data_IF_988522698690
#
_entry.id   IF_988522698690
#
_cell.length_a   1.000
_cell.length_b   1.000
_cell.length_c   1.000
_cell.angle_alpha   90.00
_cell.angle_beta   90.00
_cell.angle_gamma   90.00
#
_symmetry.space_group_name_H-M   'P 1'
#
loop_
_entity.id
_entity.type
_entity.pdbx_description
1 polymer ?
#
# COMPACT_ATOMS: atom_id res chain seq x y z
N UNK A 1 -6.47 13.49 17.36
CA UNK A 1 -6.28 12.74 16.34
C UNK A 1 -6.74 11.02 16.12
N UNK A 2 -6.85 10.29 16.66
CA UNK A 2 -7.75 9.04 16.63
C UNK A 2 -9.06 8.39 17.44
N UNK A 3 -9.70 9.91 17.87
CA UNK A 3 -11.08 9.15 18.20
C UNK A 3 -11.62 9.16 17.32
N UNK A 4 -12.34 7.96 17.74
CA UNK A 4 -14.03 7.05 17.75
C UNK A 4 -13.34 5.91 16.21
N UNK A 5 -12.17 5.80 15.81
CA UNK A 5 -11.46 5.35 14.96
C UNK A 5 -11.32 3.62 15.78
N UNK A 6 -12.40 2.73 15.26
CA UNK A 6 -11.84 1.23 15.73
C UNK A 6 -10.45 0.55 16.17
N UNK A 7 -9.49 1.54 14.98
CA UNK A 7 -8.69 0.62 14.89
C UNK A 7 -7.40 1.85 16.04
N UNK A 8 -7.88 2.41 16.46
CA UNK A 8 -7.30 3.89 17.18
C UNK A 8 -6.02 3.16 18.02
N UNK A 9 -6.36 1.79 19.22
CA UNK A 9 -5.28 1.75 19.60
C UNK A 9 -4.04 0.56 18.65
N UNK A 10 -4.28 0.06 17.92
CA UNK A 10 -3.30 -0.47 17.04
C UNK A 10 -2.65 0.62 16.38
N UNK A 11 -3.52 2.00 16.18
CA UNK A 11 -2.71 3.13 15.15
C UNK A 11 -1.26 3.77 16.10
N UNK A 12 -1.93 4.11 17.85
CA UNK A 12 -1.11 4.18 18.82
C UNK A 12 0.31 3.45 18.85
N UNK A 13 -0.04 2.16 18.96
CA UNK A 13 0.95 1.18 18.95
C UNK A 13 2.16 1.72 17.61
N UNK A 14 1.18 1.55 16.40
CA UNK A 14 2.23 1.50 15.49
C UNK A 14 2.85 2.79 15.67
N UNK A 15 2.67 4.11 15.88
CA UNK A 15 3.42 5.27 16.32
C UNK A 15 4.03 5.09 16.88
N UNK A 16 4.16 4.61 18.51
CA UNK A 16 5.20 4.43 19.31
C UNK A 16 5.96 3.41 18.62
N UNK A 17 5.73 2.15 17.71
CA UNK A 17 7.40 1.21 17.36
C UNK A 17 7.64 2.13 16.35
N UNK A 18 7.23 2.94 15.62
CA UNK A 18 7.83 3.92 14.89
C UNK A 18 9.05 5.10 15.24
N UNK A 19 8.44 5.75 16.44
CA UNK A 19 9.44 6.12 17.17
C UNK A 19 10.76 5.45 17.76
N UNK A 20 9.96 4.19 18.41
CA UNK A 20 11.25 2.69 18.49
C UNK A 20 11.87 2.47 17.57
N UNK A 21 11.77 2.33 16.06
CA UNK A 21 12.34 2.33 15.31
C UNK A 21 13.52 2.60 14.92
N UNK A 22 13.14 5.00 14.94
CA UNK A 22 14.10 5.74 15.08
C UNK A 22 15.63 5.27 15.60
N UNK A 23 15.16 4.70 16.76
CA UNK A 23 16.39 4.54 17.61
C UNK A 23 17.02 3.24 17.24
N UNK A 24 16.42 2.23 16.39
CA UNK A 24 17.19 1.11 15.92
C UNK A 24 18.49 1.98 15.12
N UNK A 25 19.84 1.27 15.14
CA UNK A 25 20.75 1.66 14.02
C UNK A 25 20.89 0.88 13.26
N UNK A 26 20.65 -0.50 12.96
CA UNK A 26 20.74 -1.45 11.93
C UNK A 26 19.29 -1.42 11.03
N UNK A 27 19.67 -2.01 9.77
CA UNK A 27 17.94 -1.67 8.88
C UNK A 27 17.26 -3.20 8.83
N UNK A 28 17.69 -3.66 10.01
CA UNK A 28 17.23 -5.05 10.26
C UNK A 28 15.43 -5.49 9.85
N UNK A 29 14.86 -4.15 10.24
CA UNK A 29 13.93 -3.95 9.61
C UNK A 29 13.20 -2.94 8.51
N UNK A 30 13.57 -3.66 7.25
CA UNK A 30 13.76 -2.93 6.06
C UNK A 30 12.06 -2.35 5.87
N UNK A 31 12.33 -0.95 5.26
CA UNK A 31 11.36 -0.54 4.99
C UNK A 31 10.73 1.42 5.11
N UNK A 32 9.44 1.51 5.23
CA UNK A 32 9.17 3.02 5.74
C UNK A 32 7.47 2.88 6.34
N UNK A 33 7.28 3.76 7.13
CA UNK A 33 6.21 4.46 7.14
C UNK A 33 5.95 5.12 6.87
N UNK A 34 4.48 5.30 6.30
CA UNK A 34 3.62 6.40 5.98
C UNK A 34 2.48 7.14 6.96
N UNK A 35 2.02 8.16 7.21
CA UNK A 35 1.42 8.70 7.58
C UNK A 35 0.91 9.74 6.75
N UNK A 36 -0.35 9.04 6.46
CA UNK A 36 -1.49 9.47 5.04
C UNK A 36 -2.93 10.30 6.02
N UNK A 37 -2.91 11.86 5.79
CA UNK A 37 -4.45 12.32 5.88
C UNK A 37 -4.55 13.50 4.83
N UNK A 38 -5.43 14.30 5.00
CA UNK A 38 -5.93 15.54 4.38
C UNK A 38 -5.17 16.90 4.79
N UNK A 39 -4.47 16.86 5.65
CA UNK A 39 -3.69 18.23 6.58
C UNK A 39 -4.17 18.61 7.62
N UNK A 40 -3.50 18.92 8.56
CA UNK A 40 -4.34 19.76 10.31
C UNK A 40 -4.80 18.49 10.94
N UNK A 41 -4.31 16.54 10.72
CA UNK A 41 -4.70 16.17 11.78
C UNK A 41 -3.60 16.05 12.92
N UNK A 42 -2.12 16.78 12.33
CA UNK A 42 -1.05 16.33 13.71
C UNK A 42 -0.33 15.42 13.17
N UNK A 43 0.06 15.07 11.94
CA UNK A 43 1.25 14.60 11.46
C UNK A 43 2.35 15.21 11.49
N UNK A 44 2.22 16.37 11.83
CA UNK A 44 3.39 17.68 11.56
C UNK A 44 3.94 17.47 13.06
N UNK A 45 3.22 17.51 14.23
CA UNK A 45 3.44 17.40 15.48
C UNK A 45 4.32 15.99 15.80
N UNK A 46 3.83 14.50 15.34
CA UNK A 46 4.45 13.33 15.72
C UNK A 46 5.67 13.98 14.80
N UNK A 47 6.31 14.28 13.60
CA UNK A 47 7.33 14.66 12.51
C UNK A 47 8.49 15.46 14.44
N UNK A 48 7.72 16.34 14.50
CA UNK A 48 8.37 17.69 15.54
C UNK A 48 8.73 16.54 16.52
N UNK A 49 7.90 15.54 17.31
CA UNK A 49 8.40 14.95 18.43
C UNK A 49 9.11 14.15 18.17
N UNK A 50 9.41 13.53 17.35
CA UNK A 50 10.40 12.33 16.64
C UNK A 50 11.93 13.13 15.98
N UNK A 51 11.67 14.31 15.65
CA UNK A 51 12.45 15.24 15.18
C UNK A 51 13.53 15.72 16.50
N UNK A 52 12.53 16.39 17.93
CA UNK A 52 12.83 16.65 18.88
C UNK A 52 13.74 15.34 19.94
N UNK A 53 13.17 14.18 19.79
CA UNK A 53 13.78 13.17 20.26
C UNK A 53 15.18 12.36 20.00
N UNK A 54 15.40 12.88 18.65
CA UNK A 54 16.53 12.52 18.03
C UNK A 54 17.44 13.52 17.65
N UNK A 55 18.91 13.24 17.70
CA UNK A 55 20.06 13.90 17.74
C UNK A 55 20.18 14.81 16.00
N UNK A 56 20.04 13.57 15.12
CA UNK A 56 19.80 14.25 13.87
C UNK A 56 18.70 13.74 13.24
N UNK A 57 18.03 14.37 12.05
CA UNK A 57 16.91 14.05 11.30
C UNK A 57 17.47 14.98 9.90
N UNK A 58 17.39 14.24 8.41
CA UNK A 58 16.81 14.94 7.44
C UNK A 58 15.61 14.81 7.03
N UNK A 59 15.42 16.00 6.00
CA UNK A 59 14.21 15.67 4.88
C UNK A 59 14.13 15.89 3.58
N UNK A 60 15.04 14.91 3.47
CA UNK A 60 14.84 14.64 2.12
C UNK A 60 14.05 14.72 1.43
N UNK A 61 13.17 14.72 -0.25
CA UNK A 61 12.09 14.34 -0.36
C UNK A 61 12.52 13.24 -1.31
N UNK A 62 11.50 12.12 -1.30
CA UNK A 62 11.76 11.07 -2.04
C UNK A 62 12.12 11.28 -3.61
N UNK A 63 11.78 12.59 -4.19
CA UNK A 63 12.34 12.90 -5.61
C UNK A 63 13.88 13.33 -5.53
N UNK A 64 14.17 14.02 -4.82
CA UNK A 64 15.62 14.60 -4.41
C UNK A 64 16.27 13.40 -4.34
N UNK A 65 15.71 11.59 -3.29
CA UNK A 65 16.65 11.04 -2.91
C UNK A 65 16.79 10.43 -4.43
N UNK A 66 16.34 10.34 -5.35
CA UNK A 66 16.40 9.64 -6.61
C UNK A 66 17.54 10.93 -7.67
N UNK A 67 16.73 11.90 -7.44
CA UNK A 67 17.49 13.07 -8.28
C UNK A 67 18.64 13.63 -8.51
N UNK A 68 18.61 13.84 -6.93
CA UNK A 68 20.01 14.97 -6.47
C UNK A 68 20.69 13.98 -5.87
N UNK A 69 21.81 13.76 -6.15
CA UNK A 69 23.47 12.95 -5.70
C UNK A 69 23.94 13.82 -4.97
N UNK A 70 23.36 14.89 -4.37
CA UNK A 70 24.36 15.74 -3.48
C UNK A 70 23.62 15.74 -1.99
N UNK A 71 21.87 15.88 -2.41
CA UNK A 71 20.86 15.88 -1.32
C UNK A 71 20.97 14.35 -0.48
N UNK A 72 21.40 13.23 -1.14
CA UNK A 72 21.73 11.97 -0.46
C UNK A 72 22.89 12.21 1.02
N UNK A 73 24.06 13.19 0.70
CA UNK A 73 24.66 12.97 1.77
C UNK A 73 24.14 13.48 3.02
N UNK A 74 22.72 13.98 3.09
CA UNK A 74 22.41 14.93 4.24
C UNK A 74 22.11 13.77 4.96
N UNK A 75 21.43 12.72 4.77
CA UNK A 75 21.01 11.17 5.49
C UNK A 75 22.40 10.82 6.13
N UNK A 76 23.74 11.21 6.09
CA UNK A 76 25.03 10.73 6.47
C UNK A 76 24.57 11.24 8.00
N UNK A 77 24.51 10.66 9.04
CA UNK A 77 24.20 10.34 10.25
C UNK A 77 23.16 11.19 10.96
N UNK A 78 22.03 10.95 10.16
CA UNK A 78 20.25 11.39 10.60
C UNK A 78 20.14 9.89 10.87
N UNK A 79 19.08 9.74 12.08
CA UNK A 79 18.59 8.82 12.34
C UNK A 79 17.12 8.53 12.30
N UNK A 80 16.52 9.61 11.49
CA UNK A 80 15.20 9.58 10.42
C UNK A 80 15.48 10.24 9.48
N UNK A 81 14.74 10.40 8.26
CA UNK A 81 14.22 11.14 7.29
C UNK A 81 13.07 11.30 7.11
N UNK A 82 12.83 12.63 7.91
CA UNK A 82 10.72 12.71 7.82
C UNK A 82 10.60 13.87 6.71
N UNK A 83 10.16 13.14 5.83
CA UNK A 83 9.79 13.65 4.56
C UNK A 83 8.14 14.37 4.48
N UNK A 84 8.23 15.28 4.06
CA UNK A 84 7.34 16.00 4.08
C UNK A 84 6.47 16.38 2.76
N UNK A 85 5.39 15.76 2.06
CA UNK A 85 5.28 16.37 0.68
C UNK A 85 3.57 16.15 1.00
N UNK A 86 2.96 17.56 0.01
CA UNK A 86 2.04 17.50 -0.71
C UNK A 86 1.48 16.51 -1.58
N UNK A 87 2.17 16.00 -2.07
CA UNK A 87 2.03 15.20 -3.74
C UNK A 87 3.30 14.13 -3.53
N UNK A 88 3.34 13.25 -3.43
CA UNK A 88 4.28 11.64 -3.36
C UNK A 88 3.96 11.22 -4.82
N UNK A 89 5.75 11.63 -5.30
CA UNK A 89 6.06 10.60 -6.55
C UNK A 89 7.15 10.02 -5.54
N UNK A 90 7.06 8.92 -7.27
CA UNK A 90 8.03 7.88 -6.65
C UNK A 90 8.42 7.98 -8.07
N UNK A 91 9.90 8.13 -8.95
CA UNK A 91 10.24 7.72 -9.94
C UNK A 91 11.16 7.06 -10.48
N UNK A 92 12.04 6.29 -9.86
CA UNK A 92 13.06 4.99 -9.61
C UNK A 92 12.84 4.78 -8.18
N UNK A 93 12.49 3.71 -7.62
CA UNK A 93 12.45 3.22 -6.46
C UNK A 93 13.97 2.98 -6.27
N UNK A 94 14.95 2.90 -6.88
CA UNK A 94 16.53 2.44 -6.93
C UNK A 94 16.94 2.95 -5.73
N UNK A 95 17.11 4.16 -5.10
CA UNK A 95 17.60 4.90 -4.56
C UNK A 95 17.03 4.71 -2.54
N UNK A 96 15.89 4.85 -2.82
CA UNK A 96 14.97 4.37 -1.93
C UNK A 96 14.98 2.90 -1.46
N UNK A 97 15.77 1.89 -2.35
CA UNK A 97 16.10 0.82 -2.00
C UNK A 97 17.00 0.66 -1.26
N UNK A 98 18.30 1.58 -1.72
CA UNK A 98 19.70 1.01 -0.99
C UNK A 98 19.82 1.92 0.79
N UNK A 99 18.97 2.85 0.67
CA UNK A 99 18.87 3.51 1.97
C UNK A 99 17.90 3.04 2.78
N UNK A 100 17.39 2.11 2.47
CA UNK A 100 16.27 1.11 3.40
C UNK A 100 16.69 0.20 3.42
N UNK A 101 17.99 -1.05 2.85
CA UNK A 101 18.21 -2.21 3.21
C UNK A 101 19.33 -2.34 4.00
N UNK A 102 20.00 -0.87 4.75
CA UNK A 102 21.20 -1.29 5.29
C UNK A 102 22.80 -1.29 4.51
N UNK A 103 22.93 -1.99 3.14
CA UNK A 103 23.74 -1.77 2.55
C UNK A 103 24.61 -0.33 2.61
N UNK A 104 25.90 -0.38 2.75
CA UNK A 104 26.66 0.81 2.35
C UNK A 104 26.76 1.06 1.13
N UNK A 105 26.30 2.44 0.67
CA UNK A 105 25.94 3.47 -0.39
C UNK A 105 27.43 4.30 -0.71
N UNK A 106 27.72 4.86 -1.45
CA UNK A 106 28.44 6.01 -1.91
C UNK A 106 27.37 7.08 -2.48
N UNK A 107 28.01 8.28 -1.47
CA UNK A 107 27.46 9.47 -2.02
C UNK A 107 28.18 10.79 -2.19
N UNK A 108 27.94 11.59 -3.15
CA UNK A 108 28.78 13.04 -3.73
C UNK A 108 28.60 13.88 -2.57
N UNK A 109 29.58 14.17 -1.85
CA UNK A 109 29.43 15.66 -1.29
C UNK A 109 29.47 17.21 -2.18
N UNK A 110 28.70 17.88 -2.13
CA UNK A 110 28.86 19.19 -2.96
C UNK A 110 30.29 19.78 -2.44
N UNK A 111 31.81 19.86 -3.52
CA UNK A 111 32.16 20.41 -3.39
C UNK A 111 33.74 19.65 -2.68
N UNK A 112 33.67 18.33 -2.06
CA UNK A 112 34.69 17.31 -1.83
C UNK A 112 34.59 16.03 -2.07
N UNK A 113 35.63 15.26 -1.53
CA UNK A 113 35.56 14.03 -1.97
C UNK A 113 34.17 12.89 -1.59
N UNK A 114 33.53 12.24 -2.46
CA UNK A 114 32.32 10.91 -2.28
C UNK A 114 32.75 10.29 -1.26
N UNK A 115 31.80 9.70 -0.15
CA UNK A 115 32.16 9.07 0.68
C UNK A 115 31.46 7.92 0.71
N UNK A 116 31.30 7.06 2.19
CA UNK A 116 30.15 5.62 2.15
C UNK A 116 30.14 6.43 3.46
N UNK A 117 28.89 5.31 3.59
CA UNK A 117 28.36 5.31 5.17
C UNK A 117 26.98 3.76 4.39
N UNK A 118 26.68 3.32 5.55
CA UNK A 118 25.47 2.56 5.81
C UNK A 118 24.23 3.66 6.08
N UNK A 119 22.88 3.82 5.61
CA UNK A 119 22.34 4.44 5.63
C UNK A 119 21.39 4.36 6.59
N UNK A 120 21.24 4.87 8.27
CA UNK A 120 20.82 4.19 9.63
C UNK A 120 19.15 4.93 9.75
N UNK A 121 18.99 6.18 8.72
CA UNK A 121 17.54 6.77 8.62
C UNK A 121 16.49 6.50 8.52
N UNK A 122 15.64 6.13 9.40
CA UNK A 122 14.80 5.96 9.24
C UNK A 122 13.43 6.48 8.05
N UNK A 123 12.80 5.80 7.18
CA UNK A 123 11.70 7.08 6.37
C UNK A 123 10.82 6.69 6.81
N UNK A 124 10.17 8.22 7.14
CA UNK A 124 8.90 8.41 7.91
C UNK A 124 8.14 9.42 6.62
N UNK A 125 7.17 8.84 5.89
CA UNK A 125 6.25 9.53 4.82
C UNK A 125 5.07 10.50 5.62
N UNK A 126 5.01 11.96 5.52
CA UNK A 126 3.52 12.49 5.44
C UNK A 126 3.22 12.72 4.22
N UNK A 127 2.06 12.35 3.89
CA UNK A 127 1.29 12.71 2.63
C UNK A 127 0.18 12.73 3.25
N UNK A 128 -0.78 13.47 1.70
CA UNK A 128 -1.71 14.00 1.74
C UNK A 128 -2.02 13.18 0.46
N UNK A 129 -1.28 12.61 -0.75
CA UNK A 129 -2.11 11.88 -1.88
C UNK A 129 -1.03 11.00 -2.22
N UNK A 130 -1.84 9.61 -2.50
CA UNK A 130 -0.76 8.87 -2.99
C UNK A 130 -1.17 8.77 -4.15
N UNK A 131 -0.11 8.32 -5.24
CA UNK A 131 0.34 8.45 -6.25
C UNK A 131 -0.67 6.91 -6.89
N UNK A 132 -1.32 6.95 -8.07
CA UNK A 132 -2.33 5.99 -8.94
C UNK A 132 -0.87 5.36 -9.85
N UNK A 133 0.30 4.48 -9.61
CA UNK A 133 0.94 4.28 -10.29
C UNK A 133 1.71 2.49 -10.21
N UNK A 134 0.00 1.81 -10.07
CA UNK A 134 0.53 0.44 -9.51
C UNK A 134 2.17 -0.32 -10.24
N UNK A 135 2.89 -0.01 -11.60
CA UNK A 135 3.49 -0.79 -12.10
C UNK A 135 5.28 -0.29 -11.65
N UNK A 136 5.05 1.14 -11.35
CA UNK A 136 6.15 1.58 -10.73
C UNK A 136 6.21 1.44 -9.42
N UNK A 137 5.59 0.98 -8.34
CA UNK A 137 5.37 1.11 -7.39
C UNK A 137 5.58 -0.34 -6.36
N UNK A 138 5.85 -1.27 -6.91
CA UNK A 138 5.89 -2.49 -6.30
C UNK A 138 7.26 -2.80 -5.90
N UNK A 139 8.40 -2.19 -5.98
CA UNK A 139 9.26 -2.74 -5.16
C UNK A 139 9.51 -1.20 -3.86
N UNK A 140 8.59 -0.76 -4.26
CA UNK A 140 8.06 0.53 -3.44
C UNK A 140 7.41 -0.01 -1.65
N UNK A 141 6.03 -1.31 -2.33
CA UNK A 141 5.29 -1.87 -1.51
C UNK A 141 5.76 -2.82 -0.40
N UNK A 142 7.01 -3.35 -0.98
CA UNK A 142 7.81 -4.31 -0.63
C UNK A 142 8.36 -3.53 1.38
N UNK A 143 8.53 -2.57 0.96
CA UNK A 143 9.03 -1.41 2.26
C UNK A 143 7.69 -0.78 2.80
N UNK A 144 6.56 -0.78 2.62
CA UNK A 144 5.85 -0.17 2.98
C UNK A 144 5.82 -1.11 4.29
N UNK A 145 5.97 -0.66 5.66
CA UNK A 145 5.75 -1.31 6.78
C UNK A 145 4.07 -1.05 7.01
N UNK A 146 3.49 -0.14 6.74
CA UNK A 146 2.40 0.71 7.86
C UNK A 146 1.98 2.06 6.52
N UNK A 147 0.78 2.00 6.73
CA UNK A 147 -0.19 3.17 6.27
C UNK A 147 -0.95 3.42 7.33
N UNK A 148 -0.56 4.69 8.19
CA UNK A 148 -0.91 5.07 9.40
C UNK A 148 -2.32 6.63 8.54
N UNK A 149 -3.44 6.46 9.04
CA UNK A 149 -4.69 7.28 8.57
C UNK A 149 -4.60 7.96 9.92
N UNK A 150 -4.95 9.06 10.12
CA UNK A 150 -5.56 9.82 10.63
C UNK A 150 -6.90 10.72 10.31
N UNK A 151 -8.19 10.12 10.92
CA UNK A 151 -9.16 10.57 10.67
C UNK A 151 -9.60 11.65 10.98
N UNK A 152 -9.13 12.64 11.99
CA UNK A 152 -9.87 13.29 12.36
C UNK A 152 -8.70 14.80 12.30
N UNK A 153 -9.30 16.26 11.53
CA UNK A 153 -8.64 16.89 11.65
C UNK A 153 -8.51 17.37 13.16
N UNK A 154 -7.48 17.94 13.82
CA UNK A 154 -7.18 18.66 15.40
C UNK A 154 -8.25 19.40 15.63
N UNK A 155 -8.51 20.39 14.79
CA UNK A 155 -9.50 21.78 15.27
C UNK A 155 -10.71 21.02 15.40
N UNK A 156 -11.28 20.20 14.63
CA UNK A 156 -12.35 19.78 14.67
C UNK A 156 -13.07 18.86 15.85
N UNK A 157 -11.54 18.51 16.74
CA UNK A 157 -12.06 17.86 18.17
C UNK A 157 -11.33 18.61 19.32
N UNK A 158 -10.47 19.50 19.23
CA UNK A 158 -9.82 20.73 20.23
C UNK A 158 -10.10 21.85 20.15
N UNK A 159 -10.00 22.42 20.71
CA UNK A 159 -9.51 24.22 20.81
C UNK A 159 -8.61 24.52 20.51
N UNK A 160 -7.83 25.43 19.80
CA UNK A 160 -6.90 25.74 19.38
C UNK A 160 -5.76 26.03 20.78
N UNK A 161 -6.54 26.60 21.77
CA UNK A 161 -5.88 26.97 23.03
C UNK A 161 -5.50 25.66 23.22
N UNK A 162 -6.48 24.66 23.01
CA UNK A 162 -5.61 23.18 23.72
C UNK A 162 -4.74 22.73 22.95
N UNK A 163 -4.59 22.75 21.52
CA UNK A 163 -3.91 22.32 20.29
C UNK A 163 -2.42 22.97 21.01
N UNK A 164 -2.46 24.05 21.22
CA UNK A 164 -1.29 24.84 21.54
C UNK A 164 -0.49 24.59 22.81
N UNK A 165 -1.59 24.43 23.70
CA UNK A 165 -1.14 23.65 25.12
C UNK A 165 -0.70 22.02 24.93
N UNK A 166 -1.14 21.24 23.91
CA UNK A 166 -0.17 20.10 24.08
C UNK A 166 0.78 20.26 23.03
N UNK A 167 0.73 21.33 22.14
CA UNK A 167 2.22 21.50 21.44
C UNK A 167 3.02 21.85 22.05
N UNK A 168 2.97 22.68 23.53
CA UNK A 168 4.05 23.44 23.98
C UNK A 168 4.63 22.52 25.18
N UNK A 169 3.72 21.49 25.37
CA UNK A 169 4.36 20.54 26.11
C UNK A 169 4.96 19.65 25.62
N UNK A 170 4.75 19.06 24.17
CA UNK A 170 5.78 17.95 23.79
C UNK A 170 6.74 18.34 23.20
N UNK A 171 7.09 19.38 23.41
CA UNK A 171 8.29 20.65 23.03
C UNK A 171 9.17 20.91 24.69
N UNK A 172 8.63 20.63 25.84
CA UNK A 172 9.17 20.44 26.96
C UNK A 172 9.88 19.36 27.36
N UNK A 173 11.54 20.02 27.41
CA UNK A 173 12.20 18.17 28.05
C UNK A 173 12.04 17.45 29.03
N UNK A 174 11.17 17.41 29.74
CA UNK A 174 10.88 16.72 30.81
C UNK A 174 9.85 15.90 30.34
N UNK A 175 8.92 16.42 29.43
CA UNK A 175 7.95 15.70 28.79
C UNK A 175 8.83 14.55 27.53
N UNK A 176 9.53 14.86 27.00
CA UNK A 176 9.96 14.68 25.78
C UNK A 176 11.23 13.72 26.49
N UNK A 177 11.63 13.64 27.63
CA UNK A 177 12.56 12.51 28.45
C UNK A 177 11.71 11.44 29.23
N UNK A 178 10.23 11.59 29.62
CA UNK A 178 8.87 10.95 29.53
C UNK A 178 8.70 10.08 28.35
N UNK A 179 8.62 10.63 27.34
CA UNK A 179 8.18 9.95 26.14
C UNK A 179 8.91 9.01 25.63
N UNK A 180 10.39 9.49 25.62
CA UNK A 180 11.53 8.56 25.80
C UNK A 180 11.65 7.27 26.23
N UNK A 181 11.76 7.42 27.55
CA UNK A 181 11.66 6.35 28.53
C UNK A 181 10.80 5.29 28.53
N UNK A 182 8.57 5.94 28.02
CA UNK A 182 7.78 5.28 27.62
C UNK A 182 8.14 4.27 26.39
N UNK A 183 8.78 5.22 25.87
CA UNK A 183 9.27 4.22 24.12
C UNK A 183 10.22 2.69 24.54
N UNK A 184 11.17 3.19 24.99
CA UNK A 184 12.20 2.44 25.85
C UNK A 184 11.50 1.13 26.05
N UNK A 185 10.79 1.34 27.51
CA UNK A 185 10.47 0.43 28.19
C UNK A 185 9.33 0.14 26.94
N UNK A 186 8.18 -0.11 26.89
CA UNK A 186 7.19 -0.13 26.64
C UNK A 186 7.30 -0.79 24.64
N UNK A 187 8.37 -0.14 23.80
CA UNK A 187 8.28 -0.52 22.93
C UNK A 187 9.81 -0.84 21.48
N UNK A 188 10.55 -0.24 22.36
CA UNK A 188 12.28 -0.47 21.74
C UNK A 188 12.43 -2.24 22.30
N UNK A 189 12.21 -2.32 24.03
CA UNK A 189 12.52 -3.89 23.71
C UNK A 189 11.51 -4.71 23.01
N UNK A 190 10.67 -4.69 22.94
CA UNK A 190 10.24 -5.67 22.66
C UNK A 190 9.58 -5.41 20.78
N UNK A 191 10.08 -4.51 19.79
CA UNK A 191 10.62 -4.27 18.62
C UNK A 191 11.91 -5.35 17.93
N UNK A 192 12.78 -4.99 18.78
CA UNK A 192 14.39 -5.48 18.86
C UNK A 192 14.04 -6.79 19.00
N UNK A 193 13.58 -7.51 19.44
CA UNK A 193 13.43 -9.11 19.88
C UNK A 193 12.50 -9.72 18.78
N UNK A 194 11.53 -9.04 18.37
CA UNK A 194 10.55 -9.73 17.59
C UNK A 194 10.78 -9.05 15.91
N UNK A 195 11.51 -8.00 15.79
CA UNK A 195 12.08 -7.65 14.54
C UNK A 195 10.82 -7.46 13.38
N UNK A 196 9.55 -6.93 13.84
CA UNK A 196 8.52 -7.25 13.16
C UNK A 196 7.38 -6.14 13.50
N UNK A 197 7.11 -5.14 12.69
CA UNK A 197 5.78 -4.19 13.53
C UNK A 197 4.40 -4.77 14.05
N UNK A 198 3.74 -4.40 14.73
CA UNK A 198 2.37 -5.07 15.07
C UNK A 198 1.33 -4.71 14.06
N UNK A 199 0.67 -5.17 13.41
CA UNK A 199 0.43 -4.92 12.16
C UNK A 199 0.91 -4.84 10.75
N UNK A 200 2.42 -5.29 10.85
CA UNK A 200 2.92 -4.83 9.65
C UNK A 200 2.42 -5.56 8.54
N UNK A 201 2.13 -4.93 7.38
CA UNK A 201 1.49 -4.92 6.15
C UNK A 201 2.80 -5.98 5.65
N UNK A 202 2.20 -7.14 4.83
CA UNK A 202 3.03 -7.80 3.81
C UNK A 202 2.69 -6.59 2.36
N UNK A 203 3.18 -7.17 1.37
CA UNK A 203 3.61 -6.95 -0.11
C UNK A 203 2.07 -6.51 -0.54
N UNK A 204 1.36 -7.68 -0.59
CA UNK A 204 -0.25 -7.71 -0.81
C UNK A 204 -1.42 -6.63 0.09
N UNK A 205 -1.40 -7.05 1.21
CA UNK A 205 -1.78 -5.65 2.44
C UNK A 205 -1.18 -4.57 1.86
N UNK A 206 -0.13 -4.15 2.09
CA UNK A 206 0.42 -2.68 1.44
C UNK A 206 -0.33 -2.36 -0.15
N UNK A 207 0.18 -3.02 -0.87
CA UNK A 207 -0.61 -2.71 -2.33
C UNK A 207 -2.02 -2.56 -2.24
N UNK A 208 -2.66 -3.39 -1.68
CA UNK A 208 -4.61 -2.94 -1.21
C UNK A 208 -5.10 -1.79 -0.63
N UNK A 209 -4.18 -1.50 0.76
CA UNK A 209 -4.36 -0.20 1.18
C UNK A 209 -3.93 0.77 0.76
N UNK A 210 -2.77 0.78 0.00
CA UNK A 210 -2.27 1.50 -0.88
C UNK A 210 -3.26 2.19 -2.10
N UNK A 211 -3.85 0.89 -3.24
CA UNK A 211 -4.90 1.43 -4.09
C UNK A 211 -6.02 1.91 -3.66
N UNK A 212 -6.23 1.53 -1.66
CA UNK A 212 -7.54 2.15 -1.55
C UNK A 212 -7.61 3.28 -0.98
N UNK A 213 -6.24 3.97 -1.20
CA UNK A 213 -5.83 5.86 -1.22
C UNK A 213 -5.69 6.45 -2.09
N UNK A 214 -4.99 5.26 -2.98
CA UNK A 214 -4.58 6.22 -4.41
C UNK A 214 -5.86 6.33 -5.06
N UNK A 215 -6.51 4.97 -5.35
CA UNK A 215 -7.80 5.19 -6.57
C UNK A 215 -8.98 4.84 -5.85
N UNK A 216 -9.85 5.04 -4.93
CA UNK A 216 -11.06 4.91 -3.96
C UNK A 216 -12.14 4.36 -5.03
N UNK A 217 -12.06 5.18 -6.31
CA UNK A 217 -13.33 4.70 -7.44
C UNK A 217 -12.90 3.21 -7.61
N UNK A 218 -11.88 2.64 -7.66
CA UNK A 218 -11.50 1.59 -8.33
C UNK A 218 -11.87 0.41 -7.17
N UNK A 219 -11.13 1.14 -6.03
CA UNK A 219 -11.17 -0.35 -4.78
C UNK A 219 -12.49 -0.41 -4.44
N UNK A 220 -13.61 0.76 -4.89
CA UNK A 220 -15.16 0.42 -4.52
C UNK A 220 -15.69 -0.03 -5.71
N UNK A 221 -15.30 0.00 -6.86
CA UNK A 221 -16.00 -1.01 -8.09
C UNK A 221 -15.28 -2.51 -7.75
N UNK A 222 -13.88 -2.47 -7.24
CA UNK A 222 -13.76 -4.21 -7.35
C UNK A 222 -14.32 -4.54 -5.94
N UNK A 223 -14.66 -4.02 -4.81
CA UNK A 223 -15.66 -4.60 -4.12
C UNK A 223 -17.17 -5.02 -4.64
N UNK A 224 -17.60 -4.07 -5.53
CA UNK A 224 -18.90 -4.69 -6.03
C UNK A 224 -18.66 -5.43 -7.02
N UNK A 225 -17.62 -5.90 -7.73
CA UNK A 225 -17.05 -6.72 -8.69
C UNK A 225 -17.30 -8.39 -8.11
N UNK A 226 -16.02 -8.05 -6.78
CA UNK A 226 -15.58 -9.29 -6.41
C UNK A 226 -16.78 -10.01 -5.55
N UNK A 227 -18.27 -8.95 -5.25
CA UNK A 227 -18.99 -9.47 -4.66
C UNK A 227 -20.27 -10.12 -5.91
N UNK A 228 -19.99 -10.13 -6.97
CA UNK A 228 -20.85 -9.97 -8.36
C UNK A 228 -22.06 -9.03 -7.83
N UNK A 229 -22.24 -7.88 -7.80
CA UNK A 229 -22.88 -6.62 -7.56
C UNK A 229 -22.69 -6.16 -9.00
N UNK A 230 -22.12 -6.41 -9.78
CA UNK A 230 -22.01 -5.43 -11.30
C UNK A 230 -22.97 -6.43 -12.06
N UNK A 231 -24.08 -5.89 -12.45
CA UNK A 231 -24.58 -6.63 -12.89
C UNK A 231 -24.48 -6.56 -14.93
N UNK A 232 -23.99 -7.52 -15.85
CA UNK A 232 -24.38 -6.80 -17.38
C UNK A 232 -25.49 -7.94 -17.71
N UNK A 233 -26.16 -8.67 -17.52
CA UNK A 233 -27.12 -9.66 -17.60
C UNK A 233 -28.59 -8.50 -17.39
N UNK A 234 -29.49 -8.54 -18.74
CA UNK A 234 -30.89 -8.01 -18.93
C UNK A 234 -31.89 -8.84 -17.23
N UNK A 235 -31.84 -9.86 -17.30
CA UNK A 235 -32.48 -11.16 -16.72
C UNK A 235 -32.39 -10.72 -15.06
N UNK A 236 -30.98 -11.01 -14.98
CA UNK A 236 -30.56 -11.04 -13.42
C UNK A 236 -30.67 -9.79 -13.13
N UNK A 237 -30.79 -8.19 -13.77
CA UNK A 237 -31.00 -7.49 -13.17
C UNK A 237 -32.33 -6.76 -12.64
N UNK A 238 -33.30 -7.76 -13.51
CA UNK A 238 -34.60 -7.23 -13.82
C UNK A 238 -35.19 -8.17 -12.19
N UNK A 239 -34.55 -9.33 -11.38
CA UNK A 239 -34.78 -10.20 -10.40
C UNK A 239 -34.22 -9.37 -9.63
N UNK A 240 -33.01 -8.65 -9.79
CA UNK A 240 -32.40 -7.98 -8.02
C UNK A 240 -33.19 -6.60 -8.12
N UNK A 241 -33.68 -5.73 -9.51
CA UNK A 241 -34.48 -5.13 -9.17
C UNK A 241 -35.55 -5.19 -8.41
N UNK A 242 -36.23 -6.20 -8.71
CA UNK A 242 -37.65 -6.59 -8.30
C UNK A 242 -37.77 -6.92 -6.88
N UNK A 243 -36.99 -8.29 -6.29
CA UNK A 243 -36.58 -8.62 -5.14
C UNK A 243 -36.70 -7.05 -4.43
N UNK A 244 -35.10 -6.08 -4.38
CA UNK A 244 -35.07 -4.86 -3.97
C UNK A 244 -36.05 -3.27 -4.01
N UNK A 245 -37.68 -4.03 -4.53
CA UNK A 245 -38.57 -2.99 -4.94
C UNK A 245 -37.94 -1.85 -5.41
N UNK A 246 -36.86 -1.63 -6.67
CA UNK A 246 -36.43 -0.56 -7.01
C UNK A 246 -37.46 -0.55 -8.62
N UNK A 247 -37.55 0.89 -9.27
CA UNK A 247 -38.68 1.02 -10.02
C UNK A 247 -37.44 0.41 -11.44
N UNK A 248 -38.00 -0.40 -12.21
CA UNK A 248 -36.97 -0.73 -13.36
C UNK A 248 -37.05 0.48 -14.73
N UNK A 249 -38.43 1.12 -14.23
CA UNK A 249 -37.66 1.89 -15.46
C UNK A 249 -36.50 3.01 -15.66
N UNK A 250 -35.96 2.89 -13.79
CA UNK A 250 -34.94 3.51 -13.80
C UNK A 250 -33.48 3.02 -14.45
N UNK A 251 -33.63 1.55 -14.36
CA UNK A 251 -32.16 1.16 -14.20
C UNK A 251 -32.28 0.08 -15.67
N UNK A 252 -33.68 -0.16 -16.56
CA UNK A 252 -33.74 -0.68 -18.22
C UNK A 252 -34.40 0.55 -18.76
N UNK A 253 -33.60 0.66 -20.07
CA UNK A 253 -34.30 1.56 -20.91
C UNK A 253 -34.39 0.36 -22.20
N UNK A 254 -35.46 1.26 -22.81
CA UNK A 254 -36.26 0.39 -24.21
C UNK A 254 -35.52 1.41 -25.37
N UNK A 255 -35.29 0.16 -26.37
CA UNK A 255 -34.91 0.80 -27.62
C UNK A 255 -34.65 2.44 -27.67
N UNK A 256 -33.38 2.79 -28.40
CA UNK A 256 -33.05 4.04 -28.59
C UNK A 256 -32.63 3.44 -30.01
N UNK A 257 -33.33 4.18 -31.40
CA UNK A 257 -32.73 4.41 -32.95
C UNK A 257 -33.38 3.08 -33.73
N UNK A 258 -34.37 2.25 -32.88
CA UNK A 258 -35.02 1.04 -34.19
C UNK A 258 -34.38 -0.29 -33.73
N UNK A 259 -33.15 -0.44 -32.80
CA UNK A 259 -33.23 -1.82 -32.22
C UNK A 259 -34.33 -1.80 -30.83
N UNK A 260 -34.87 -3.11 -31.10
CA UNK A 260 -35.99 -3.81 -29.97
C UNK A 260 -34.98 -4.32 -29.01
N UNK A 261 -33.63 -3.89 -28.69
CA UNK A 261 -32.96 -4.51 -27.35
C UNK A 261 -32.91 -3.70 -26.61
N UNK A 262 -33.45 -4.26 -25.22
CA UNK A 262 -33.61 -3.61 -23.65
C UNK A 262 -32.14 -3.31 -23.34
N UNK A 263 -31.71 -2.18 -22.81
CA UNK A 263 -30.24 -2.35 -22.49
C UNK A 263 -30.37 -1.49 -20.67
N UNK A 264 -29.15 -2.10 -19.88
CA UNK A 264 -29.61 -1.62 -18.55
C UNK A 264 -28.35 -0.32 -18.91
N UNK A 265 -29.21 0.88 -17.77
CA UNK A 265 -28.46 1.88 -17.21
C UNK A 265 -28.03 2.08 -16.01
N UNK A 266 -27.15 2.40 -15.71
CA UNK A 266 -26.90 3.26 -14.00
C UNK A 266 -26.57 4.74 -14.14
N UNK A 267 -27.21 5.50 -13.36
CA UNK A 267 -27.51 6.54 -13.66
C UNK A 267 -25.94 6.30 -12.59
N UNK A 268 -25.15 8.31 -12.80
CA UNK A 268 -23.68 7.83 -12.57
C UNK A 268 -23.53 8.60 -11.23
N UNK A 269 -24.50 9.80 -10.77
CA UNK A 269 -24.68 10.28 -9.84
C UNK A 269 -24.98 8.73 -8.58
N UNK A 270 -25.61 8.02 -8.95
CA UNK A 270 -26.00 7.02 -7.75
C UNK A 270 -24.60 6.50 -7.11
N UNK A 271 -24.12 5.90 -8.42
CA UNK A 271 -22.44 5.36 -7.89
C UNK A 271 -21.41 6.61 -7.31
N UNK A 272 -21.00 7.25 -8.25
CA UNK A 272 -20.55 8.42 -6.91
C UNK A 272 -21.14 8.62 -5.79
N UNK A 273 -22.50 8.88 -5.45
CA UNK A 273 -22.83 9.19 -3.98
C UNK A 273 -22.70 7.87 -2.97
N UNK A 274 -22.50 6.71 -3.89
CA UNK A 274 -22.50 5.04 -3.51
C UNK A 274 -20.60 4.98 -2.81
N UNK A 275 -20.02 5.38 -3.50
CA UNK A 275 -18.70 5.36 -3.30
C UNK A 275 -18.40 6.44 -2.51
N UNK A 276 -18.65 7.88 -2.81
CA UNK A 276 -18.07 8.51 -1.59
C UNK A 276 -18.75 8.21 -0.23
N UNK A 277 -19.65 7.91 0.04
CA UNK A 277 -20.65 7.54 1.24
C UNK A 277 -19.56 6.23 1.76
N UNK A 278 -18.94 5.13 1.08
CA UNK A 278 -18.13 4.42 1.35
C UNK A 278 -16.63 4.80 1.34
N UNK A 279 -16.16 5.79 0.80
CA UNK A 279 -14.56 6.01 0.98
C UNK A 279 -14.58 7.09 2.31
N UNK A 280 -16.05 8.09 2.33
CA UNK A 280 -15.90 8.97 3.54
C UNK A 280 -16.18 7.95 4.89
N UNK A 281 -17.25 7.01 5.02
CA UNK A 281 -17.03 5.86 6.32
C UNK A 281 -15.84 5.14 6.58
N UNK A 282 -14.95 5.17 5.39
CA UNK A 282 -13.56 4.18 5.78
C UNK A 282 -12.20 5.55 5.58
N UNK A 283 -12.69 6.74 5.62
CA UNK A 283 -11.35 7.44 5.84
C UNK A 283 -10.59 7.52 4.34
N UNK A 284 -11.06 7.62 3.21
CA UNK A 284 -10.38 6.93 1.86
C UNK A 284 -10.45 8.79 1.39
N UNK A 285 -9.72 9.31 0.62
CA UNK A 285 -9.98 10.51 -0.20
C UNK A 285 -10.83 10.82 -1.33
N UNK A 286 -12.25 11.50 -0.89
CA UNK A 286 -13.33 11.73 -1.33
C UNK A 286 -13.11 12.21 -2.75
N UNK A 287 -11.63 13.21 -2.79
CA UNK A 287 -11.61 14.08 -4.27
C UNK A 287 -11.45 13.57 -5.29
N UNK A 288 -10.66 12.26 -4.74
CA UNK A 288 -10.22 11.02 -6.13
C UNK A 288 -11.56 9.94 -6.21
N UNK A 289 -12.99 10.93 -6.40
CA UNK A 289 -13.98 9.85 -6.63
C UNK A 289 -15.03 10.98 -7.54
N UNK A 290 -15.19 10.98 -8.77
CA UNK A 290 -15.84 11.55 -9.98
C UNK A 290 -15.42 10.28 -10.81
N UNK A 291 -17.37 11.26 -12.22
CA UNK A 291 -17.67 10.28 -13.09
C UNK A 291 -16.47 9.70 -13.88
N UNK A 292 -15.53 10.72 -13.94
CA UNK A 292 -14.03 10.00 -14.81
C UNK A 292 -13.52 8.73 -14.28
N UNK A 293 -12.82 8.93 -12.96
CA UNK A 293 -12.46 8.23 -12.35
C UNK A 293 -12.89 6.85 -12.20
N UNK A 294 -14.53 6.85 -11.94
CA UNK A 294 -15.21 5.72 -11.78
C UNK A 294 -15.59 4.94 -13.19
N UNK A 295 -15.19 6.11 -14.30
CA UNK A 295 -15.42 5.33 -15.48
C UNK A 295 -14.13 4.91 -16.38
N UNK A 296 -12.81 5.35 -16.00
CA UNK A 296 -11.77 4.61 -16.04
C UNK A 296 -11.17 3.42 -15.23
N UNK A 297 -12.16 3.17 -13.93
CA UNK A 297 -12.28 2.35 -13.07
C UNK A 297 -12.60 1.04 -13.70
N UNK A 298 -14.07 1.26 -13.87
CA UNK A 298 -14.99 0.35 -14.90
C UNK A 298 -14.35 -0.12 -15.70
N UNK A 299 -13.52 0.98 -16.75
CA UNK A 299 -12.60 -0.22 -18.23
C UNK A 299 -11.64 -1.25 -17.82
N UNK A 300 -11.20 -0.32 -16.43
CA UNK A 300 -9.92 -1.30 -15.78
C UNK A 300 -10.15 -3.18 -15.57
N UNK A 301 -11.65 -2.47 -14.86
CA UNK A 301 -12.30 -4.07 -14.58
C UNK A 301 -12.78 -4.56 -15.47
N UNK A 302 -13.19 -4.35 -16.63
CA UNK A 302 -13.01 -5.09 -18.32
C UNK A 302 -14.66 -4.38 -18.89
N UNK A 303 -15.23 -3.66 -17.94
CA UNK A 303 -16.85 -3.11 -18.22
C UNK A 303 -16.57 -2.00 -18.90
N UNK A 304 -16.97 -2.16 -20.79
CA UNK A 304 -17.14 -0.86 -21.51
C UNK A 304 -18.82 -0.05 -20.87
N UNK A 305 -18.49 1.05 -20.83
CA UNK A 305 -19.38 1.89 -20.31
C UNK A 305 -19.81 3.14 -21.05
N UNK A 306 -20.15 3.28 -22.00
CA UNK A 306 -21.26 3.95 -22.96
C UNK A 306 -21.90 4.50 -22.13
N UNK A 307 -21.77 6.59 -22.58
CA UNK A 307 -22.77 7.48 -21.87
C UNK A 307 -23.62 7.44 -21.93
N UNK A 308 -25.12 7.62 -21.68
CA UNK A 308 -26.34 7.81 -22.26
C UNK A 308 -26.96 8.67 -21.33
N UNK A 309 -27.98 9.96 -22.01
CA UNK A 309 -29.07 10.39 -21.14
C UNK A 309 -30.12 9.77 -20.91
N UNK A 310 -30.51 9.47 -19.65
CA UNK A 310 -31.43 8.60 -19.26
C UNK A 310 -32.41 9.44 -18.51
N UNK A 311 -33.85 9.58 -18.60
CA UNK A 311 -35.11 9.97 -18.07
C UNK A 311 -35.35 9.36 -16.99
N UNK A 312 -35.70 9.62 -15.98
CA UNK A 312 -36.24 9.55 -14.57
C UNK A 312 -37.76 10.24 -14.63
N UNK A 313 -38.26 8.85 -14.28
CA UNK A 313 -39.81 9.47 -13.50
C UNK A 313 -40.30 10.23 -14.98
N UNK A 314 -41.88 10.67 -14.69
CA UNK A 314 -42.83 11.24 -15.09
C UNK A 314 -42.00 12.78 -15.76
N UNK A 315 -41.19 13.48 -14.69
CA UNK A 315 -41.26 14.75 -14.84
C UNK A 315 -40.10 15.70 -16.01
N UNK A 316 -39.31 14.24 -16.52
CA UNK A 316 -38.64 14.65 -17.75
C UNK A 316 -37.02 15.05 -17.00
N UNK A 317 -36.53 14.99 -16.10
CA UNK A 317 -35.43 15.44 -15.95
C UNK A 317 -34.48 14.19 -16.25
N UNK A 318 -33.35 14.61 -17.53
CA UNK A 318 -32.52 13.66 -17.68
C UNK A 318 -31.01 13.65 -17.16
N UNK A 319 -30.37 12.38 -16.70
CA UNK A 319 -29.51 12.32 -16.27
C UNK A 319 -28.72 11.95 -16.80
N UNK A 320 -27.16 11.69 -16.97
CA UNK A 320 -26.14 10.69 -17.39
C UNK A 320 -26.01 9.95 -16.71
N UNK A 321 -25.93 8.33 -17.38
CA UNK A 321 -26.32 7.06 -17.16
C UNK A 321 -25.17 6.44 -17.87
N UNK A 322 -24.25 5.09 -16.91
CA UNK A 322 -23.23 4.37 -17.87
C UNK A 322 -24.40 3.65 -18.67
N UNK A 323 -24.01 3.01 -19.61
CA UNK A 323 -24.58 1.89 -20.21
C UNK A 323 -24.48 0.15 -20.24
N UNK A 324 -24.94 -0.69 -19.68
CA UNK A 324 -24.58 -2.09 -20.51
C UNK A 324 -24.46 -2.90 -19.07
N UNK A 325 -24.20 -2.01 -18.04
CA UNK A 325 -24.31 -2.28 -16.65
C UNK A 325 -25.55 -1.88 -15.72
N UNK A 326 -25.80 -2.70 -14.64
CA UNK A 326 -26.10 -2.58 -13.32
C UNK A 326 -25.12 -2.28 -12.10
N UNK A 327 -24.72 -0.95 -11.59
CA UNK A 327 -23.96 -1.22 -10.24
C UNK A 327 -25.05 -1.46 -9.22
N UNK A 328 -25.34 -2.10 -8.39
CA UNK A 328 -26.11 -2.33 -7.21
C UNK A 328 -25.51 -1.39 -6.24
N UNK A 329 -25.99 -0.33 -6.01
CA UNK A 329 -25.34 0.38 -4.79
C UNK A 329 -26.13 0.75 -3.49
N UNK A 330 -27.24 -0.23 -3.42
CA UNK A 330 -28.02 -0.15 -2.46
C UNK A 330 -28.40 -1.54 -1.43
N UNK A 331 -27.74 -2.46 -2.03
CA UNK A 331 -27.29 -3.81 -1.38
C UNK A 331 -25.82 -3.36 -0.23
N UNK A 332 -26.39 -3.79 1.08
CA UNK A 332 -24.85 -4.14 1.37
C UNK A 332 -23.73 -5.31 0.75
N UNK A 333 -22.65 -4.63 1.01
CA UNK A 333 -21.50 -5.25 0.36
C UNK A 333 -20.69 -5.45 1.28
N UNK A 334 -20.28 -7.02 1.62
CA UNK A 334 -18.97 -7.91 2.59
C UNK A 334 -17.79 -7.26 1.98
N UNK A 335 -17.26 -6.84 3.34
CA UNK A 335 -15.70 -6.33 2.56
C UNK A 335 -14.75 -7.89 2.36
N UNK A 336 -15.00 -8.76 3.18
CA UNK A 336 -14.12 -9.75 3.83
C UNK A 336 -14.79 -11.00 3.62
N UNK A 337 -13.64 -11.95 3.14
CA UNK A 337 -13.82 -13.63 3.92
C UNK A 337 -13.03 -13.71 4.65
N UNK A 338 -12.52 -12.80 6.12
CA UNK A 338 -12.15 -12.75 7.01
C UNK A 338 -12.71 -13.12 8.14
N UNK A 339 -14.11 -12.83 7.87
CA UNK A 339 -15.37 -13.67 9.20
C UNK A 339 -15.94 -14.77 8.73
N UNK A 340 -15.29 -15.84 8.27
CA UNK A 340 -15.22 -16.95 8.20
C UNK A 340 -14.22 -17.61 8.33
N UNK A 341 -13.33 -17.39 9.10
CA UNK A 341 -11.88 -17.94 9.57
C UNK A 341 -11.36 -17.72 11.32
N UNK A 342 -12.58 -17.43 11.64
CA UNK A 342 -11.96 -16.84 13.05
C UNK A 342 -13.40 -17.56 14.07
N UNK A 343 -13.37 -19.01 13.85
CA UNK A 343 -13.78 -19.95 15.02
C UNK A 343 -12.39 -21.20 14.91
N UNK A 344 -12.15 -21.47 16.77
CA UNK A 344 -11.45 -22.52 16.26
C UNK A 344 -11.80 -24.00 15.93
N UNK A 345 -11.86 -24.36 14.78
CA UNK A 345 -11.58 -26.15 14.45
C UNK A 345 -10.57 -26.66 15.13
N UNK A 346 -11.27 -27.19 16.58
CA UNK A 346 -10.64 -28.27 16.85
C UNK A 346 -10.45 -29.54 15.95
N UNK A 347 -9.47 -29.54 16.15
CA UNK A 347 -8.32 -31.02 15.39
C UNK A 347 -8.88 -31.71 16.85
N UNK A 348 -9.98 -32.21 16.55
CA UNK A 348 -10.24 -33.41 17.40
C UNK A 348 -9.20 -34.81 16.97
N UNK A 349 -8.19 -35.34 17.77
CA UNK A 349 -7.40 -35.92 17.82
C UNK A 349 -7.57 -37.51 17.96
N UNK A 350 -7.14 -38.01 16.88
CA UNK A 350 -6.94 -39.34 16.76
C UNK A 350 -7.57 -40.15 18.60
N UNK A 351 -8.26 -40.61 18.85
CA UNK A 351 -8.01 -41.79 20.28
C UNK A 351 -8.57 -43.17 19.56
N UNK A 352 -7.90 -43.25 19.50
CA UNK A 352 -7.78 -45.16 19.93
C UNK A 352 -8.68 -45.91 20.66
N UNK A 353 -9.00 -47.06 19.29
CA UNK A 353 -9.62 -48.25 19.31
C UNK A 353 -9.18 -48.98 20.85
N UNK A 354 -10.58 -48.96 21.71
CA UNK A 354 -10.75 -49.76 22.85
C UNK A 354 -12.11 -50.64 22.63
N UNK A 355 -11.72 -52.01 22.54
CA UNK A 355 -13.35 -53.02 22.26
C UNK A 355 -13.47 -53.54 23.40
N UNK A 356 -14.69 -52.87 23.90
CA UNK A 356 -15.72 -53.48 24.69
C UNK A 356 -16.88 -53.00 24.92
N UNK A 357 -17.57 -53.24 24.31
CA UNK A 357 -19.28 -52.70 24.84
C UNK A 357 -20.37 -53.47 23.56
N UNK A 358 -21.23 -54.71 23.71
CA UNK A 358 -22.04 -54.94 23.06
C UNK A 358 -23.04 -54.56 23.33
N UNK A 359 -24.17 -54.81 22.06
CA UNK A 359 -25.67 -55.10 22.45
C UNK A 359 -26.79 -53.59 21.76
N UNK A 360 -27.75 -54.24 21.20
CA UNK A 360 -28.74 -53.57 20.79
C UNK A 360 -29.19 -52.33 19.92
N UNK A 361 -29.69 -51.80 18.85
CA UNK A 361 -30.70 -53.06 18.37
C UNK A 361 -31.50 -52.01 16.84
N UNK A 362 -32.29 -52.73 16.04
CA UNK A 362 -32.67 -51.93 15.24
C UNK A 362 -32.03 -51.06 14.11
N UNK A 363 -32.01 -51.50 13.13
CA UNK A 363 -33.13 -51.40 11.61
C UNK A 363 -33.38 -50.49 11.31
N UNK A 364 -32.87 -49.52 10.04
CA UNK A 364 -34.20 -49.55 9.25
C UNK A 364 -32.87 -48.69 7.97
N UNK A 365 -33.10 -49.46 6.52
CA UNK A 365 -32.39 -48.98 5.53
C UNK A 365 -33.26 -48.25 4.58
N UNK A 366 -33.00 -47.04 3.57
CA UNK A 366 -33.24 -46.90 2.38
C UNK A 366 -32.57 -45.58 1.73
N UNK A 367 -31.45 -46.08 0.91
CA UNK A 367 -31.63 -46.04 -0.14
C UNK A 367 -31.83 -44.25 -0.82
N UNK A 368 -30.76 -43.77 -1.56
CA UNK A 368 -30.43 -43.08 -3.12
C UNK A 368 -31.40 -42.83 -3.80
N UNK A 369 -31.32 -41.50 -3.90
CA UNK A 369 -31.55 -41.20 -5.27
C UNK A 369 -30.77 -39.72 -5.32
N UNK A 370 -29.56 -39.90 -6.44
CA UNK A 370 -29.09 -38.76 -7.02
C UNK A 370 -29.34 -39.18 -8.67
N UNK A 371 -30.38 -37.96 -9.21
CA UNK A 371 -30.47 -38.08 -10.60
C UNK A 371 -29.27 -37.29 -11.32
N UNK A 372 -28.43 -38.10 -12.24
CA UNK A 372 -27.22 -37.24 -13.32
C UNK A 372 -28.15 -36.61 -14.30
N UNK A 373 -28.11 -35.42 -14.96
CA UNK A 373 -28.08 -35.34 -16.53
C UNK A 373 -26.71 -34.71 -16.76
N UNK A 374 -26.69 -35.94 -17.69
CA UNK A 374 -25.53 -35.90 -19.25
C UNK A 374 -25.99 -35.36 -20.57
N UNK A 375 -25.37 -34.48 -20.91
CA UNK A 375 -25.20 -34.33 -22.52
C UNK A 375 -23.66 -34.23 -23.16
N UNK A 376 -23.86 -35.38 -23.50
CA UNK A 376 -22.66 -35.43 -24.88
C UNK A 376 -23.07 -34.99 -25.94
N UNK A 377 -22.72 -34.91 -27.40
CA UNK A 377 -21.49 -34.44 -27.92
C UNK A 377 -21.64 -33.89 -29.58
N UNK A 378 -20.93 -33.50 -29.58
CA UNK A 378 -19.50 -33.56 -30.47
C UNK A 378 -19.17 -32.60 -31.72
N UNK A 379 -18.11 -32.36 -31.92
CA UNK A 379 -16.65 -32.45 -33.37
C UNK A 379 -15.47 -32.48 -33.22
N UNK A 380 -14.92 -33.25 -33.02
CA UNK A 380 -13.04 -33.15 -33.21
C UNK A 380 -12.95 -34.07 -34.71
N UNK A 381 -12.08 -33.80 -35.67
CA UNK A 381 -11.41 -34.08 -36.88
C UNK A 381 -10.42 -32.89 -37.37
N UNK A 382 -9.63 -33.38 -37.78
CA UNK A 382 -8.06 -34.00 -37.66
C UNK A 382 -6.76 -33.51 -38.03
N UNK A 383 -5.82 -33.70 -37.39
CA UNK A 383 -4.56 -33.43 -37.68
C UNK A 383 -3.75 -33.43 -39.10
N UNK A 384 -2.90 -33.23 -39.54
CA UNK A 384 -1.66 -33.10 -40.41
C UNK A 384 -0.39 -32.76 -40.32
N UNK A 385 0.84 -33.30 -39.71
CA UNK A 385 2.65 -33.09 -39.34
C UNK A 385 2.62 -33.00 -40.99
N UNK A 386 3.48 -31.98 -40.83
CA UNK A 386 4.88 -32.07 -41.56
C UNK A 386 6.16 -31.62 -40.80
N UNK A 387 7.16 -32.22 -41.25
CA UNK A 387 8.33 -32.47 -40.85
C UNK A 387 10.04 -31.26 -41.17
N UNK A 388 10.48 -31.24 -41.04
CA UNK A 388 12.18 -31.70 -41.13
C UNK A 388 12.77 -30.37 -41.65
N UNK A 389 14.16 -29.13 -41.19
CA UNK A 389 15.01 -29.57 -41.81
C UNK A 389 16.29 -29.31 -40.73
N UNK A 390 16.97 -30.10 -40.13
CA UNK A 390 18.75 -29.49 -40.47
C UNK A 390 19.27 -28.25 -39.62
N UNK A 391 20.29 -28.38 -38.72
CA UNK A 391 21.52 -29.34 -38.22
C UNK A 391 22.63 -28.42 -37.95
N UNK A 392 22.77 -29.07 -36.68
CA UNK A 392 24.31 -29.14 -36.00
C UNK A 392 25.28 -27.85 -36.68
N UNK A 393 25.73 -26.82 -34.95
CA UNK A 393 27.29 -27.36 -35.32
C UNK A 393 27.87 -27.23 -33.82
N UNK A 394 29.03 -27.82 -33.34
CA UNK A 394 29.50 -28.37 -32.20
C UNK A 394 30.53 -27.57 -31.38
N UNK A 395 30.28 -27.61 -29.88
CA UNK A 395 31.98 -27.59 -29.73
C UNK A 395 32.97 -27.24 -30.03
N UNK A 396 33.82 -26.16 -29.24
CA UNK A 396 35.46 -26.53 -29.05
C UNK A 396 36.15 -25.88 -27.44
N UNK A 397 36.16 -26.72 -26.72
CA UNK A 397 37.40 -26.82 -25.53
C UNK A 397 38.29 -27.28 -25.62
N UNK A 398 39.32 -26.48 -25.37
CA UNK A 398 40.67 -26.88 -25.19
C UNK A 398 41.49 -26.42 -24.23
N UNK A 399 41.41 -25.97 -22.81
CA UNK A 399 42.79 -26.49 -22.27
C UNK A 399 43.61 -26.13 -22.92
N UNK A 400 44.73 -25.58 -21.63
CA UNK A 400 46.21 -25.39 -21.90
C UNK A 400 46.28 -24.26 -20.68
N UNK A 401 47.33 -25.04 -19.81
CA UNK A 401 47.84 -24.61 -18.19
C UNK A 401 48.96 -23.54 -19.05
N UNK A 402 49.32 -23.29 -17.31
CA UNK A 402 50.56 -22.55 -16.81
C UNK A 402 51.22 -21.31 -16.47
N UNK A 403 51.72 -21.20 -15.76
CA UNK A 403 52.92 -19.98 -15.31
C UNK A 403 52.95 -18.31 -15.16
N UNK A 404 52.45 -18.08 -13.73
CA UNK A 404 53.21 -16.77 -13.55
C UNK A 404 55.19 -17.71 -13.51
N UNK A 405 55.65 -16.07 -13.50
CA UNK A 405 56.41 -15.82 -12.40
C UNK A 405 57.19 -14.47 -12.86
N UNK A 406 57.08 -13.73 -11.58
CA UNK A 406 58.37 -12.28 -11.53
C UNK A 406 57.86 -10.69 -11.72
N UNK A 407 57.96 -10.22 -10.66
CA UNK A 407 58.77 -9.07 -10.09
C UNK A 407 59.46 -8.61 -10.86
N UNK A 408 59.90 -7.34 -11.37
CA UNK A 408 60.90 -6.41 -11.62
C UNK A 408 61.04 -5.42 -11.05
N UNK A 409 62.50 -5.13 -10.00
CA UNK A 409 62.42 -4.52 -9.24
C UNK A 409 63.58 -3.26 -9.94
N UNK A 410 63.28 -1.85 -9.12
CA UNK A 410 64.40 -0.51 -9.81
C UNK A 410 63.72 0.70 -10.37
N UNK A 411 63.85 1.83 -8.92
CA UNK A 411 64.67 2.39 -9.29
C UNK A 411 64.15 3.34 -7.99
N UNK A 412 65.14 3.94 -6.90
CA UNK A 412 65.05 4.53 -6.04
C UNK A 412 65.80 5.56 -5.42
N UNK A 413 64.95 6.75 -4.78
CA UNK A 413 65.41 7.85 -4.02
C UNK A 413 65.76 9.13 -4.99
N UNK A 414 64.89 9.92 -3.99
CA UNK A 414 65.46 11.24 -3.22
C UNK A 414 63.88 11.87 -2.93
N UNK A 415 63.63 11.79 -1.63
CA UNK A 415 64.24 12.17 -0.31
C UNK A 415 63.90 13.95 -0.25
N UNK A 416 63.09 14.01 0.50
CA UNK A 416 62.88 15.92 1.23
C UNK A 416 61.16 15.65 1.87
N UNK A 417 61.46 15.89 3.15
CA UNK A 417 60.58 16.74 3.55
C UNK A 417 60.39 18.01 3.50
N UNK A 418 58.86 19.26 4.04
CA UNK A 418 59.67 20.00 4.70
C UNK A 418 58.33 19.87 5.81
N UNK A 419 58.56 19.77 6.98
CA UNK A 419 57.75 20.15 8.10
C UNK A 419 57.51 22.15 8.60
N UNK A 420 56.07 22.36 9.41
CA UNK A 420 54.94 23.46 9.21
C UNK A 420 55.39 24.59 9.30
N UNK A 421 55.22 25.46 8.88
CA UNK A 421 54.90 27.12 9.63
C UNK A 421 53.91 27.30 10.12
N UNK A 422 54.36 27.90 11.53
CA UNK A 422 53.67 28.67 12.24
C UNK A 422 54.33 29.92 12.50
N UNK A 423 53.26 30.71 11.98
CA UNK A 423 53.89 32.20 12.81
C UNK A 423 52.75 33.22 12.63
N UNK A 424 52.32 33.49 13.87
CA UNK A 424 51.97 35.19 14.85
C UNK A 424 50.93 35.55 14.12
N UNK A 425 50.03 36.09 15.22
CA UNK A 425 49.77 36.72 15.74
C UNK A 425 50.06 38.33 15.02
N UNK A 426 48.76 39.19 14.71
CA UNK A 426 48.50 40.34 15.07
C UNK A 426 47.13 40.99 15.28
N UNK A 427 47.06 41.36 16.43
CA UNK A 427 45.81 42.76 16.63
C UNK A 427 46.27 43.48 15.67
N UNK A 428 45.19 44.10 14.94
CA UNK A 428 44.40 45.28 14.93
C UNK A 428 43.16 45.79 14.89
N UNK A 429 42.63 47.03 15.17
CA UNK A 429 41.04 47.44 15.97
C UNK A 429 40.49 47.76 15.06
N UNK A 430 39.25 47.93 14.34
CA UNK A 430 38.63 47.93 13.13
C UNK A 430 36.96 48.04 13.32
#
# INVERSE_FOLDING_TARGET
MLQGDPKADLKKTQIFETIAWTLMKNYSIQGTVVMYGRGGEGKSIIHKVVENLLVRTSSITLEELEEDKFKRAELYGSWANLISESSFQILSSEWFKRVTDGTTITVDRKNGHPFKFASHAKQIIDTNELPDKENELRAFYRRVIDIIDFPNVLEDVMIPEQIKKVVEKLEDKEELDRIFSYVIDNYYGPLTTRMKFTGQLNLNEAKKEWEKRSNPALAYLRLLNDNEIIITDIEDARVIIEITGRDPERYITGSYKGSFDEYLTTPKQEVITAAVKWATEKGFPIKNINAASIGKALNTLGYSNPTVDKRIGTSGSRTKAWCDLLNVTWMPVAETVSDLENGPRQQKGQSEINPDTISRGSSFADKNFYGKHEHEEGKRVSTTDESSTLGNANKKVVSGDSERPATDPRLEKKGSQPKPDNSDIRDDRG
#
